data_IF_801029249184
#
_entry.id   IF_801029249184
#
_cell.length_a   1.000
_cell.length_b   1.000
_cell.length_c   1.000
_cell.angle_alpha   90.00
_cell.angle_beta   90.00
_cell.angle_gamma   90.00
#
_symmetry.space_group_name_H-M   'P 1'
#
loop_
_entity.id
_entity.type
_entity.pdbx_description
1 polymer ?
#
# COMPACT_ATOMS: atom_id res chain seq x y z
N UNK A 1 15.89 -31.54 -1.76
CA UNK A 1 16.74 -31.58 -3.09
C UNK A 1 17.52 -30.48 -3.71
N UNK A 2 18.40 -30.51 -3.27
CA UNK A 2 19.44 -29.33 -3.45
C UNK A 2 19.71 -28.77 -4.59
N UNK A 3 18.97 -28.00 -5.16
CA UNK A 3 19.76 -27.18 -6.06
C UNK A 3 20.47 -25.88 -5.97
N UNK A 4 21.93 -26.25 -6.29
CA UNK A 4 22.85 -25.25 -6.62
C UNK A 4 22.41 -24.20 -7.65
N UNK A 5 22.13 -22.70 -6.70
CA UNK A 5 22.21 -21.41 -7.79
C UNK A 5 23.67 -21.64 -8.07
N UNK A 6 24.34 -21.20 -9.31
CA UNK A 6 25.32 -20.92 -9.57
C UNK A 6 25.43 -19.29 -9.81
N UNK A 7 25.98 -18.53 -8.62
CA UNK A 7 26.44 -17.13 -9.06
C UNK A 7 27.93 -17.26 -10.00
N UNK A 8 27.82 -16.46 -10.88
CA UNK A 8 28.85 -16.38 -11.96
C UNK A 8 29.43 -15.39 -11.59
N UNK A 9 30.66 -15.38 -10.31
CA UNK A 9 31.73 -14.63 -10.63
C UNK A 9 32.98 -15.60 -9.53
N UNK A 10 34.18 -15.79 -9.95
CA UNK A 10 34.78 -16.61 -9.72
C UNK A 10 35.80 -16.54 -8.89
N UNK A 11 35.27 -17.11 -7.58
CA UNK A 11 36.54 -17.46 -6.42
C UNK A 11 36.18 -17.80 -5.29
N UNK A 12 34.77 -17.64 -5.02
CA UNK A 12 34.40 -18.36 -3.37
C UNK A 12 33.18 -19.01 -3.53
N UNK A 13 32.99 -20.30 -4.31
CA UNK A 13 31.48 -21.09 -4.17
C UNK A 13 31.44 -21.29 -2.64
N UNK A 14 30.69 -20.27 -1.74
CA UNK A 14 29.99 -20.48 -0.79
C UNK A 14 28.80 -21.19 -0.98
N UNK A 15 28.68 -22.71 -0.99
CA UNK A 15 27.85 -23.64 -1.01
C UNK A 15 26.20 -23.23 -0.47
N UNK A 16 25.84 -22.50 -1.31
CA UNK A 16 24.09 -22.47 -0.71
C UNK A 16 23.21 -23.11 0.34
N UNK A 17 24.10 -24.56 0.67
CA UNK A 17 23.56 -25.51 1.53
C UNK A 17 25.07 -25.35 2.75
N UNK A 18 26.01 -24.50 3.16
CA UNK A 18 26.52 -23.54 3.90
C UNK A 18 25.64 -22.06 4.61
N UNK A 19 25.17 -21.62 3.49
CA UNK A 19 24.43 -20.71 3.93
C UNK A 19 23.12 -20.57 4.11
N UNK A 20 22.37 -21.57 3.91
CA UNK A 20 21.05 -22.05 4.34
C UNK A 20 21.49 -22.37 5.62
N UNK A 21 22.66 -23.58 6.19
CA UNK A 21 22.88 -24.03 7.69
C UNK A 21 23.30 -23.21 8.27
N UNK A 22 24.00 -21.50 7.56
CA UNK A 22 24.18 -21.21 8.54
C UNK A 22 22.78 -20.07 9.38
N UNK A 23 21.70 -19.80 8.22
CA UNK A 23 20.77 -19.43 8.47
C UNK A 23 19.76 -20.15 9.19
N UNK A 24 19.39 -21.65 9.18
CA UNK A 24 18.85 -22.44 9.69
C UNK A 24 19.26 -22.81 11.64
N UNK A 25 20.66 -22.91 11.28
CA UNK A 25 21.56 -23.77 12.53
C UNK A 25 22.96 -22.59 13.13
N UNK A 26 23.23 -21.50 12.72
CA UNK A 26 24.10 -20.88 12.97
C UNK A 26 24.38 -19.71 12.72
N UNK A 27 24.23 -18.20 13.59
CA UNK A 27 24.75 -16.92 13.32
C UNK A 27 24.81 -16.13 12.43
N UNK A 28 23.54 -16.09 11.38
CA UNK A 28 23.38 -15.23 10.35
C UNK A 28 23.55 -13.72 10.16
N UNK A 29 24.20 -13.46 11.34
CA UNK A 29 24.64 -12.20 11.51
C UNK A 29 26.09 -12.08 10.72
N UNK A 30 26.69 -13.17 10.66
CA UNK A 30 28.36 -13.38 9.83
C UNK A 30 28.24 -12.87 8.20
N UNK A 31 26.78 -13.09 7.68
CA UNK A 31 26.48 -13.73 5.93
C UNK A 31 25.96 -12.06 5.94
N UNK A 32 25.66 -11.08 6.38
CA UNK A 32 24.83 -9.81 5.81
C UNK A 32 26.09 -8.97 6.28
N UNK A 33 27.15 -9.13 6.55
CA UNK A 33 28.34 -7.98 7.32
C UNK A 33 29.70 -8.34 6.15
N UNK A 34 29.28 -8.74 4.56
CA UNK A 34 30.58 -9.18 3.83
C UNK A 34 30.55 -7.65 3.51
N UNK A 35 31.76 -6.57 2.94
CA UNK A 35 31.59 -5.90 1.68
C UNK A 35 30.77 -6.22 0.53
N UNK A 36 31.20 -6.99 0.40
CA UNK A 36 31.05 -7.98 -1.25
C UNK A 36 29.19 -7.56 -1.71
N UNK A 37 28.90 -7.19 -1.96
CA UNK A 37 27.61 -6.73 -2.52
C UNK A 37 26.81 -7.93 -3.16
N UNK A 38 27.87 -8.90 -3.79
CA UNK A 38 27.37 -10.06 -4.27
C UNK A 38 26.47 -11.17 -3.06
N UNK A 39 27.11 -11.01 -2.50
CA UNK A 39 27.31 -12.33 -0.94
C UNK A 39 25.38 -11.38 0.04
N UNK A 40 25.46 -10.43 0.21
CA UNK A 40 24.48 -9.54 0.80
C UNK A 40 23.24 -10.02 -0.04
N UNK A 41 23.51 -9.47 -1.72
CA UNK A 41 22.00 -10.02 -2.83
C UNK A 41 21.74 -11.16 -2.68
N UNK A 42 22.85 -12.60 -2.71
CA UNK A 42 22.37 -13.60 -2.32
C UNK A 42 21.66 -13.89 -0.95
N UNK A 43 21.87 -13.60 -0.11
CA UNK A 43 21.34 -13.83 1.44
C UNK A 43 19.65 -13.22 1.43
N UNK A 44 19.90 -12.07 1.06
CA UNK A 44 18.82 -11.06 0.85
C UNK A 44 17.79 -12.10 -0.10
N UNK A 45 17.82 -12.41 -1.09
CA UNK A 45 17.26 -13.47 -1.91
C UNK A 45 16.73 -14.81 -1.29
N UNK A 46 17.70 -15.62 -1.01
CA UNK A 46 17.18 -16.85 0.21
C UNK A 46 16.35 -16.48 1.40
N UNK A 47 16.98 -15.51 1.93
CA UNK A 47 15.89 -15.44 3.03
C UNK A 47 14.41 -14.76 2.49
N UNK A 48 14.13 -14.07 1.35
CA UNK A 48 12.64 -13.68 0.93
C UNK A 48 12.46 -14.95 0.53
N UNK A 49 13.09 -16.05 -0.20
CA UNK A 49 12.27 -17.18 -0.83
C UNK A 49 12.05 -18.05 0.71
N UNK A 50 12.20 -18.00 1.46
CA UNK A 50 12.18 -18.68 2.85
C UNK A 50 11.34 -18.30 3.73
N UNK A 51 11.16 -16.38 3.77
CA UNK A 51 9.91 -15.99 4.51
C UNK A 51 8.87 -16.09 3.34
N UNK A 52 8.39 -16.05 1.93
CA UNK A 52 7.57 -16.22 1.29
C UNK A 52 6.93 -17.14 1.12
N UNK A 53 7.77 -18.81 1.24
CA UNK A 53 7.28 -20.32 1.08
C UNK A 53 6.39 -20.35 2.55
N UNK A 54 6.52 -19.78 3.53
CA UNK A 54 5.97 -19.78 5.10
C UNK A 54 4.82 -19.07 5.12
N UNK A 55 4.09 -18.15 4.29
CA UNK A 55 2.89 -17.38 4.01
C UNK A 55 1.82 -18.28 3.30
N UNK A 56 2.47 -19.22 2.37
CA UNK A 56 1.20 -19.61 1.95
C UNK A 56 -0.07 -20.72 2.84
N UNK A 57 0.26 -21.00 3.74
CA UNK A 57 -0.75 -21.65 4.93
C UNK A 57 -0.79 -20.66 5.70
N UNK A 58 -0.62 -19.42 6.12
CA UNK A 58 -0.78 -18.44 7.14
C UNK A 58 -2.19 -18.27 7.21
N UNK A 59 -3.11 -17.90 7.95
CA UNK A 59 -4.74 -16.96 7.78
C UNK A 59 -4.21 -15.89 8.10
N UNK A 60 -5.73 -14.66 7.52
CA UNK A 60 -5.48 -13.68 7.94
C UNK A 60 -5.50 -13.07 9.39
N UNK A 61 -4.50 -12.23 9.35
CA UNK A 61 -3.88 -12.35 10.87
C UNK A 61 -3.41 -12.73 11.66
N UNK A 62 -2.64 -13.66 11.03
CA UNK A 62 -1.60 -14.51 11.52
C UNK A 62 -0.59 -13.88 10.63
N UNK A 63 0.24 -14.35 12.58
CA UNK A 63 2.00 -13.27 12.40
C UNK A 63 2.51 -15.03 11.74
N UNK A 64 3.68 -13.86 11.08
CA UNK A 64 4.81 -14.72 10.43
C UNK A 64 5.70 -15.59 11.26
N UNK A 65 5.82 -17.18 11.31
CA UNK A 65 6.41 -18.05 12.24
C UNK A 65 7.82 -17.58 12.54
N UNK A 66 8.26 -17.38 11.25
CA UNK A 66 9.82 -16.78 11.64
C UNK A 66 10.47 -15.17 11.81
N UNK A 67 9.18 -14.55 12.09
CA UNK A 67 9.39 -13.09 13.00
C UNK A 67 10.00 -13.35 14.07
N UNK A 68 9.83 -14.07 15.04
CA UNK A 68 10.63 -14.31 16.44
C UNK A 68 12.04 -14.51 16.30
N UNK A 69 11.96 -15.83 15.22
CA UNK A 69 13.85 -16.48 15.43
C UNK A 69 14.62 -15.53 14.11
N UNK A 70 13.93 -14.76 13.73
CA UNK A 70 14.52 -13.91 12.52
C UNK A 70 15.05 -12.54 13.44
N UNK A 71 13.95 -12.26 14.63
CA UNK A 71 13.99 -11.38 15.79
C UNK A 71 15.40 -11.58 16.31
N UNK A 72 15.42 -12.82 17.12
CA UNK A 72 16.38 -13.52 17.85
C UNK A 72 17.82 -13.64 17.76
N UNK A 73 18.04 -13.75 16.64
CA UNK A 73 19.26 -14.26 15.78
C UNK A 73 20.01 -12.81 15.37
N UNK A 74 18.98 -11.56 15.38
CA UNK A 74 19.88 -10.44 14.60
C UNK A 74 19.33 -10.34 13.01
N UNK A 75 19.19 -11.28 12.74
CA UNK A 75 18.16 -10.69 10.72
C UNK A 75 17.72 -9.85 10.66
N UNK A 76 15.99 -9.32 11.21
CA UNK A 76 15.54 -8.52 11.37
C UNK A 76 16.11 -7.46 11.48
N UNK A 77 17.07 -7.02 12.31
CA UNK A 77 18.10 -5.86 12.64
C UNK A 77 18.96 -5.20 11.35
N UNK A 78 19.31 -6.41 11.15
CA UNK A 78 20.77 -6.21 10.14
C UNK A 78 20.00 -5.78 8.46
N UNK A 79 18.85 -6.39 8.57
CA UNK A 79 17.98 -6.02 7.37
C UNK A 79 17.76 -4.53 7.46
N UNK A 80 17.34 -3.99 8.34
CA UNK A 80 16.94 -2.76 8.99
C UNK A 80 18.48 -1.89 8.79
N UNK A 81 19.41 -2.58 8.97
CA UNK A 81 20.51 -1.81 8.79
C UNK A 81 20.40 -1.52 7.67
N UNK A 82 20.51 -2.49 6.29
CA UNK A 82 21.03 -2.28 5.24
C UNK A 82 20.15 -1.41 4.54
N UNK A 83 19.07 -1.43 4.84
CA UNK A 83 17.77 -0.60 4.20
C UNK A 83 17.86 0.51 4.34
N UNK A 84 18.16 1.53 5.72
CA UNK A 84 18.70 2.46 6.03
C UNK A 84 19.96 2.85 5.42
N UNK A 85 20.58 2.44 4.78
CA UNK A 85 21.67 2.35 3.88
C UNK A 85 21.55 2.26 2.60
N UNK A 86 20.38 2.70 2.11
CA UNK A 86 19.62 2.51 0.98
C UNK A 86 20.81 3.56 0.00
N UNK A 87 20.83 4.35 0.21
CA UNK A 87 21.73 5.13 -0.97
C UNK A 87 23.10 4.67 -1.78
N UNK A 88 23.40 3.62 -0.47
CA UNK A 88 24.68 3.04 -0.79
C UNK A 88 24.33 1.67 -1.47
N UNK A 89 23.43 1.46 -2.03
CA UNK A 89 22.71 0.26 -2.00
C UNK A 89 22.25 0.01 -3.78
N UNK A 90 21.92 -0.98 -4.46
CA UNK A 90 21.46 -1.11 -5.87
C UNK A 90 20.20 -1.09 -5.08
N UNK A 91 19.02 -0.81 -6.43
CA UNK A 91 17.21 -0.71 -5.95
C UNK A 91 16.76 -1.57 -6.00
N UNK A 92 17.65 -2.81 -6.38
CA UNK A 92 16.52 -4.30 -6.27
C UNK A 92 16.88 -4.97 -5.19
N UNK A 93 18.39 -4.65 -4.42
CA UNK A 93 18.25 -5.25 -2.80
C UNK A 93 17.29 -4.44 -2.22
N UNK A 94 17.12 -2.98 -2.23
CA UNK A 94 16.46 -1.83 -1.22
C UNK A 94 14.99 -2.51 -1.46
N UNK A 95 14.31 -2.81 -2.40
CA UNK A 95 12.95 -3.21 -2.66
C UNK A 95 12.84 -4.55 -2.03
N UNK A 96 13.71 -5.64 -2.13
CA UNK A 96 14.02 -6.92 -2.10
C UNK A 96 13.69 -6.95 -0.31
N UNK A 97 14.72 -6.09 0.46
CA UNK A 97 14.71 -5.83 1.64
C UNK A 97 13.02 -5.30 2.39
N UNK A 98 12.74 -4.33 1.60
CA UNK A 98 11.06 -3.95 2.00
C UNK A 98 10.12 -4.80 1.77
N UNK A 99 10.19 -6.05 0.99
CA UNK A 99 9.47 -6.72 0.33
C UNK A 99 9.40 -7.85 2.02
N UNK A 100 11.07 -8.35 2.24
CA UNK A 100 11.27 -9.62 3.13
C UNK A 100 10.43 -8.58 4.49
N UNK A 101 10.99 -7.43 4.50
CA UNK A 101 10.12 -6.78 6.11
C UNK A 101 8.60 -6.94 5.98
N UNK A 102 7.91 -6.56 4.97
CA UNK A 102 6.55 -6.64 4.75
C UNK A 102 6.17 -8.15 5.06
N UNK A 103 6.63 -8.92 4.60
CA UNK A 103 6.37 -10.83 4.90
C UNK A 103 6.34 -10.79 6.08
N UNK A 104 7.93 -10.16 6.72
CA UNK A 104 8.39 -10.81 8.30
C UNK A 104 7.23 -10.00 9.58
N UNK A 105 6.76 -8.69 8.85
CA UNK A 105 5.79 -7.99 10.11
C UNK A 105 4.41 -7.79 9.47
N UNK A 106 4.09 -8.68 8.44
CA UNK A 106 2.40 -9.27 8.32
C UNK A 106 1.96 -9.74 9.88
N UNK A 107 0.59 -8.26 9.92
CA UNK A 107 0.14 -8.27 11.17
C UNK A 107 0.85 -8.08 12.38
N UNK A 108 1.42 -7.23 11.88
CA UNK A 108 2.71 -6.92 12.65
C UNK A 108 2.66 -5.05 12.84
N UNK A 109 2.93 -3.88 13.70
CA UNK A 109 3.46 -2.86 13.36
C UNK A 109 5.34 -2.70 12.66
N UNK A 110 5.05 -2.04 12.01
CA UNK A 110 6.50 -1.73 11.52
C UNK A 110 7.58 -1.23 12.60
N UNK A 111 8.75 -1.28 12.59
CA UNK A 111 9.39 -0.56 13.21
C UNK A 111 9.41 1.29 13.23
N UNK A 112 8.83 2.20 14.22
CA UNK A 112 8.70 3.15 14.06
C UNK A 112 9.56 3.79 12.80
N UNK A 113 10.86 3.87 13.18
CA UNK A 113 11.78 4.42 12.85
C UNK A 113 12.49 4.05 11.05
N UNK A 114 11.40 3.20 10.55
CA UNK A 114 11.60 2.67 8.99
C UNK A 114 10.06 2.67 8.08
N UNK A 115 9.08 2.71 8.98
CA UNK A 115 7.72 2.21 8.76
C UNK A 115 6.97 3.17 7.49
N UNK A 116 7.64 4.36 7.28
CA UNK A 116 7.24 5.49 6.25
C UNK A 116 8.05 5.15 4.89
N UNK A 117 9.58 4.90 4.94
CA UNK A 117 10.28 4.25 4.04
C UNK A 117 10.16 3.19 3.20
N UNK A 118 9.72 2.65 4.62
CA UNK A 118 9.63 0.81 3.90
C UNK A 118 8.05 1.16 3.10
N UNK A 119 7.03 1.41 3.62
CA UNK A 119 5.66 2.14 3.12
C UNK A 119 5.89 2.49 1.29
N UNK A 120 6.91 3.63 1.74
CA UNK A 120 7.24 4.55 0.06
C UNK A 120 7.46 3.58 -0.75
N UNK A 121 8.55 2.72 -0.52
CA UNK A 121 9.16 2.32 -1.35
C UNK A 121 8.40 0.98 -1.95
N UNK A 122 7.16 0.34 -1.59
CA UNK A 122 6.27 -0.56 -1.57
C UNK A 122 5.13 0.09 -2.61
N UNK A 123 4.97 1.26 -2.55
CA UNK A 123 4.01 2.19 -3.16
C UNK A 123 4.80 2.05 -4.25
N UNK A 124 6.17 2.86 -4.10
CA UNK A 124 6.32 3.16 -5.56
C UNK A 124 6.76 1.90 -6.54
N UNK A 125 7.25 0.79 -5.78
CA UNK A 125 7.31 -0.12 -6.75
C UNK A 125 5.57 -1.35 -7.23
N UNK A 126 4.62 -0.37 -6.63
CA UNK A 126 3.38 -1.35 -6.77
C UNK A 126 2.97 -2.32 -6.19
N UNK A 127 3.81 -2.71 -4.99
CA UNK A 127 3.89 -4.29 -4.63
C UNK A 127 2.52 -3.70 -3.41
N UNK A 128 1.78 -4.35 -3.70
CA UNK A 128 0.18 -4.42 -3.44
C UNK A 128 -0.21 -5.56 -2.98
N UNK A 129 0.50 -6.59 -2.68
CA UNK A 129 0.59 -7.78 -2.03
C UNK A 129 0.98 -7.61 -0.49
N UNK A 130 2.50 -7.11 -0.51
CA UNK A 130 3.05 -6.36 0.55
C UNK A 130 2.31 -5.85 1.39
N UNK A 131 1.97 -4.72 1.01
CA UNK A 131 1.16 -3.79 1.33
C UNK A 131 0.12 -3.98 1.97
N UNK A 132 -0.70 -5.14 1.34
CA UNK A 132 -1.80 -5.95 2.20
C UNK A 132 -1.53 -6.48 3.14
N UNK A 133 -0.30 -7.41 3.23
CA UNK A 133 -0.18 -7.95 4.35
C UNK A 133 0.20 -7.11 5.84
N UNK A 134 0.93 -6.15 5.64
CA UNK A 134 0.98 -4.84 6.84
C UNK A 134 -0.06 -4.40 6.91
N UNK A 135 -1.33 -4.41 5.88
CA UNK A 135 -2.24 -3.67 6.30
C UNK A 135 -3.18 -4.55 6.98
N UNK A 136 -2.77 -5.98 7.40
CA UNK A 136 -3.30 -6.30 8.62
C UNK A 136 -3.20 -6.00 9.92
N UNK A 137 -2.21 -5.02 10.01
CA UNK A 137 -1.96 -4.23 11.42
C UNK A 137 -2.70 -2.98 10.99
N UNK A 138 -3.67 -2.79 12.16
CA UNK A 138 -3.91 -1.39 12.10
C UNK A 138 -3.06 -0.21 12.14
N UNK A 139 -2.32 -0.32 13.08
CA UNK A 139 -0.97 0.71 13.53
C UNK A 139 -0.23 1.37 12.46
N UNK A 140 -0.59 0.07 11.13
CA UNK A 140 0.53 0.90 10.22
C UNK A 140 -0.60 1.75 8.69
N UNK A 141 -1.63 1.40 9.24
CA UNK A 141 -2.65 2.23 8.12
C UNK A 141 -2.49 3.75 7.63
N UNK A 142 -2.32 4.28 8.87
CA UNK A 142 -1.82 5.95 8.69
C UNK A 142 -0.70 6.44 7.96
N UNK A 143 0.60 5.35 7.80
CA UNK A 143 1.53 5.56 6.87
C UNK A 143 1.16 5.23 5.81
N UNK A 144 0.49 3.73 5.52
CA UNK A 144 -0.18 3.26 3.94
C UNK A 144 -1.22 4.43 3.72
N UNK A 145 -1.96 5.17 4.19
CA UNK A 145 -3.26 6.00 3.62
C UNK A 145 -2.40 7.71 3.60
N UNK A 146 -0.93 7.71 3.66
CA UNK A 146 -0.48 8.88 3.72
C UNK A 146 -0.39 8.94 2.30
N UNK A 147 0.16 10.71 2.06
CA UNK A 147 -0.19 11.06 1.02
C UNK A 147 -2.02 10.80 0.06
N UNK A 148 -2.81 10.97 1.11
CA UNK A 148 -3.94 10.43 0.67
C UNK A 148 -4.02 8.73 -0.71
N UNK A 149 -3.26 8.29 -0.16
CA UNK A 149 -3.20 7.23 -1.24
C UNK A 149 -4.43 6.23 -1.54
N UNK A 150 -5.18 6.72 -1.29
CA UNK A 150 -6.27 5.74 -1.38
C UNK A 150 -7.44 6.12 -2.39
N UNK A 151 -7.08 8.30 -3.08
CA UNK A 151 -7.37 8.57 -4.37
C UNK A 151 -6.63 7.47 -5.22
N UNK A 152 -5.18 7.19 -5.24
CA UNK A 152 -4.63 6.94 -6.28
C UNK A 152 -4.78 4.88 -6.64
N UNK A 153 -5.73 4.05 -5.27
CA UNK A 153 -5.93 2.81 -6.17
C UNK A 153 -7.31 2.92 -7.10
N UNK A 154 -6.87 1.86 -8.05
CA UNK A 154 -7.85 1.96 -9.26
C UNK A 154 -8.03 3.24 -9.99
N UNK A 155 -6.93 3.93 -10.15
CA UNK A 155 -6.97 5.02 -10.90
C UNK A 155 -6.50 4.73 -12.08
N UNK A 156 -5.27 3.82 -12.57
CA UNK A 156 -4.67 3.20 -13.40
C UNK A 156 -5.58 2.04 -14.28
N UNK A 157 -5.86 2.48 -15.68
CA UNK A 157 -6.33 1.52 -16.76
C UNK A 157 -5.32 0.55 -16.72
N UNK A 158 -3.68 0.89 -16.98
CA UNK A 158 -2.99 -0.27 -17.27
C UNK A 158 -2.50 -0.97 -16.01
N UNK A 159 -3.64 -0.61 -14.48
CA UNK A 159 -3.11 -2.02 -13.78
C UNK A 159 -4.21 -2.84 -13.31
N UNK A 160 -5.31 -2.81 -14.43
CA UNK A 160 -6.59 -3.79 -14.35
C UNK A 160 -5.60 -5.42 -13.73
N UNK A 161 -4.33 -5.82 -14.31
CA UNK A 161 -3.93 -6.86 -13.60
C UNK A 161 -3.52 -6.82 -12.00
N UNK A 162 -3.83 -5.52 -11.66
CA UNK A 162 -3.40 -5.87 -10.09
C UNK A 162 -4.28 -5.57 -9.06
N UNK A 163 -5.24 -5.66 -10.32
CA UNK A 163 -7.02 -5.12 -9.36
C UNK A 163 -7.23 -6.40 -7.95
N UNK A 164 -6.72 -7.41 -7.84
CA UNK A 164 -6.97 -8.77 -7.02
C UNK A 164 -6.06 -8.20 -5.99
N UNK A 165 -4.94 -7.66 -6.41
CA UNK A 165 -4.05 -7.11 -4.54
C UNK A 165 -4.81 -6.01 -4.65
N UNK A 166 -5.13 -5.21 -5.45
CA UNK A 166 -5.69 -3.68 -4.61
C UNK A 166 -6.78 -3.99 -3.85
N UNK A 167 -7.61 -4.82 -3.96
CA UNK A 167 -8.69 -5.58 -3.45
C UNK A 167 -8.43 -5.96 -2.11
N UNK A 168 -7.37 -6.81 -2.47
CA UNK A 168 -7.15 -7.09 -0.73
C UNK A 168 -6.31 -6.05 0.16
N UNK A 169 -5.39 -5.25 -0.74
CA UNK A 169 -5.17 -4.46 0.29
C UNK A 169 -6.35 -3.62 1.14
N UNK A 170 -7.26 -3.18 0.18
CA UNK A 170 -8.23 -1.80 0.78
C UNK A 170 -9.26 -3.08 1.72
N UNK A 171 -9.55 -4.62 1.55
CA UNK A 171 -10.37 -5.21 2.03
C UNK A 171 -9.74 -5.17 3.86
N UNK A 172 -8.48 -5.33 3.93
CA UNK A 172 -7.55 -5.25 4.89
C UNK A 172 -7.83 -3.96 5.66
N UNK A 173 -7.65 -2.49 4.90
CA UNK A 173 -7.49 -1.45 5.85
C UNK A 173 -9.46 -1.55 6.10
N UNK A 174 -10.26 -1.61 5.58
CA UNK A 174 -11.76 -2.29 5.88
C UNK A 174 -12.10 -2.57 6.91
N UNK A 175 -11.28 -3.87 6.71
CA UNK A 175 -11.55 -4.95 7.92
C UNK A 175 -11.20 -4.57 9.58
N UNK A 176 -9.53 -4.32 9.38
CA UNK A 176 -8.93 -4.07 10.60
C UNK A 176 -8.60 -2.67 10.91
N UNK A 177 -9.10 -1.57 10.12
CA UNK A 177 -8.76 -0.24 9.81
C UNK A 177 -9.59 0.50 11.88
N UNK A 178 -9.14 1.68 11.98
CA UNK A 178 -9.64 2.70 12.39
C UNK A 178 -11.20 3.19 11.90
N UNK A 179 -12.29 3.59 12.48
CA UNK A 179 -13.05 3.96 11.71
C UNK A 179 -12.99 4.98 11.04
N UNK A 180 -11.93 6.11 11.47
CA UNK A 180 -11.43 7.13 10.67
C UNK A 180 -10.69 6.77 8.86
N UNK A 181 -9.98 5.49 9.24
CA UNK A 181 -9.12 4.85 7.68
C UNK A 181 -10.24 4.25 7.17
N UNK A 182 -11.12 3.75 7.70
CA UNK A 182 -12.43 2.92 7.16
C UNK A 182 -13.24 3.87 6.32
N UNK A 183 -13.39 4.88 6.70
CA UNK A 183 -14.53 6.10 6.55
C UNK A 183 -13.51 7.00 5.11
N UNK A 184 -12.59 7.52 5.01
CA UNK A 184 -11.56 7.57 4.28
C UNK A 184 -11.67 6.73 3.14
N UNK A 185 -11.06 5.60 3.50
CA UNK A 185 -10.90 4.09 2.22
C UNK A 185 -12.13 4.29 1.43
N UNK A 186 -13.38 3.88 2.16
CA UNK A 186 -15.22 3.68 1.92
C UNK A 186 -15.47 4.98 1.07
N UNK A 187 -15.51 5.96 1.38
CA UNK A 187 -15.73 7.09 0.75
C UNK A 187 -15.15 7.24 -0.36
N UNK A 188 -13.81 6.78 -0.65
CA UNK A 188 -12.48 7.11 -1.80
C UNK A 188 -12.72 6.38 -2.74
N UNK A 189 -13.48 5.08 -3.07
CA UNK A 189 -12.87 4.15 -3.78
C UNK A 189 -14.50 3.57 -4.28
N UNK A 190 -15.23 3.83 -3.62
CA UNK A 190 -16.79 3.15 -3.86
C UNK A 190 -17.45 3.38 -5.14
N UNK A 191 -17.61 4.11 -5.55
CA UNK A 191 -17.39 4.52 -7.44
C UNK A 191 -16.93 3.27 -7.87
N UNK A 192 -15.59 3.80 -7.52
CA UNK A 192 -14.55 2.63 -7.96
C UNK A 192 -14.81 0.99 -8.12
N UNK A 193 -14.99 0.63 -6.89
CA UNK A 193 -15.22 -0.60 -6.98
C UNK A 193 -16.66 -1.24 -7.73
N UNK A 194 -17.57 -0.14 -7.49
CA UNK A 194 -19.21 -0.75 -8.31
C UNK A 194 -18.60 -0.89 -10.17
N UNK A 195 -17.91 0.19 -10.44
CA UNK A 195 -17.67 0.12 -11.72
C UNK A 195 -16.69 -0.96 -12.23
N UNK A 196 -16.04 -1.43 -11.04
CA UNK A 196 -15.18 -2.46 -11.55
C UNK A 196 -16.36 -3.97 -11.44
N UNK A 197 -17.18 -3.99 -10.65
CA UNK A 197 -17.93 -5.11 -10.62
C UNK A 197 -18.98 -5.10 -11.99
N UNK A 198 -19.56 -3.54 -12.33
CA UNK A 198 -20.04 -3.52 -13.20
C UNK A 198 -19.22 -3.73 -14.61
N UNK A 199 -18.23 -3.57 -14.68
CA UNK A 199 -17.15 -4.13 -15.43
C UNK A 199 -17.42 -5.50 -16.16
N UNK A 200 -17.02 -6.18 -15.00
CA UNK A 200 -16.81 -7.64 -14.87
C UNK A 200 -18.51 -8.29 -15.36
N UNK A 201 -19.28 -7.89 -15.20
CA UNK A 201 -20.40 -8.42 -15.71
C UNK A 201 -20.64 -8.53 -16.83
N UNK A 202 -20.28 -7.91 -17.76
CA UNK A 202 -20.48 -7.41 -19.42
C UNK A 202 -19.95 -8.59 -20.11
N UNK A 203 -18.71 -9.58 -19.89
CA UNK A 203 -17.57 -9.73 -20.80
C UNK A 203 -18.54 -11.70 -20.78
N UNK A 204 -19.11 -11.74 -20.17
CA UNK A 204 -19.79 -13.55 -20.31
C UNK A 204 -20.12 -14.25 -21.38
N UNK A 205 -19.44 -14.13 -22.53
CA UNK A 205 -19.65 -14.51 -23.42
C UNK A 205 -19.00 -15.87 -24.49
N UNK A 206 -18.42 -16.42 -23.76
CA UNK A 206 -17.27 -17.82 -24.35
C UNK A 206 -16.51 -19.03 -23.09
N UNK A 207 -15.92 -18.34 -22.47
CA UNK A 207 -14.66 -18.85 -21.98
C UNK A 207 -14.65 -18.06 -20.22
N UNK A 208 -15.29 -18.48 -19.12
CA UNK A 208 -14.81 -17.69 -18.35
C UNK A 208 -13.41 -17.87 -17.64
N UNK A 209 -12.34 -16.77 -17.74
CA UNK A 209 -11.08 -16.49 -17.22
C UNK A 209 -11.71 -16.73 -16.08
N UNK A 210 -11.05 -17.68 -14.78
CA UNK A 210 -10.84 -17.38 -13.34
C UNK A 210 -10.58 -16.60 -12.75
N UNK A 211 -9.56 -15.53 -13.43
CA UNK A 211 -9.56 -14.35 -12.70
C UNK A 211 -11.08 -13.54 -13.16
N UNK A 212 -11.27 -13.16 -13.97
CA UNK A 212 -12.51 -12.29 -13.46
C UNK A 212 -13.54 -12.85 -12.20
N UNK A 213 -13.80 -13.73 -12.00
CA UNK A 213 -14.77 -14.57 -11.28
C UNK A 213 -14.11 -13.86 -10.30
N UNK A 214 -12.81 -14.55 -9.60
CA UNK A 214 -11.94 -13.78 -8.58
C UNK A 214 -12.09 -12.74 -8.30
N UNK A 215 -12.11 -11.95 -9.31
CA UNK A 215 -11.67 -10.31 -9.08
C UNK A 215 -13.30 -9.87 -8.66
N UNK A 216 -13.98 -10.38 -9.37
CA UNK A 216 -15.67 -10.13 -8.94
C UNK A 216 -16.05 -10.27 -7.73
N UNK A 217 -15.28 -11.65 -6.99
CA UNK A 217 -16.17 -11.97 -6.41
C UNK A 217 -15.68 -11.29 -5.11
N UNK A 218 -14.76 -11.06 -4.91
CA UNK A 218 -13.54 -10.05 -4.07
C UNK A 218 -13.89 -8.40 -4.06
N UNK A 219 -14.40 -8.13 -4.99
CA UNK A 219 -15.13 -6.62 -5.07
C UNK A 219 -16.29 -6.52 -4.44
N UNK A 220 -17.30 -8.07 -5.07
CA UNK A 220 -18.22 -7.64 -3.88
C UNK A 220 -18.17 -7.85 -2.51
N UNK A 221 -17.09 -8.71 -1.86
CA UNK A 221 -17.10 -8.51 -0.53
C UNK A 221 -16.37 -7.18 -0.04
N UNK A 222 -15.42 -6.27 -0.75
CA UNK A 222 -15.12 -5.35 -0.61
C UNK A 222 -16.37 -4.25 -0.82
N UNK A 223 -17.47 -4.06 -2.00
CA UNK A 223 -18.29 -3.36 -1.79
C UNK A 223 -19.42 -3.35 -0.02
N UNK A 224 -19.75 -4.87 -0.03
CA UNK A 224 -20.20 -5.45 1.51
C UNK A 224 -19.58 -4.91 2.95
N UNK A 225 -18.30 -4.03 2.66
CA UNK A 225 -17.78 -3.69 3.65
C UNK A 225 -17.37 -2.08 3.61
N UNK A 226 -17.93 -1.12 2.21
CA UNK A 226 -18.32 -0.52 2.15
C UNK A 226 -19.48 0.12 2.61
N UNK A 227 -20.81 -0.34 2.24
CA UNK A 227 -21.90 -0.23 2.55
C UNK A 227 -21.79 -0.37 4.19
N UNK A 228 -21.42 -0.97 4.65
CA UNK A 228 -21.29 -1.17 6.23
C UNK A 228 -21.00 -0.40 7.06
N UNK A 229 -19.73 0.20 6.95
CA UNK A 229 -18.85 1.81 7.04
C UNK A 229 -20.08 2.61 6.59
N UNK A 230 -20.15 2.49 5.43
CA UNK A 230 -21.96 3.63 5.43
C UNK A 230 -22.34 3.80 6.07
N UNK A 231 -23.27 2.69 6.45
CA UNK A 231 -24.37 2.51 7.80
C UNK A 231 -23.60 3.64 8.88
N UNK A 232 -22.82 2.78 9.62
CA UNK A 232 -21.79 3.44 10.34
C UNK A 232 -21.78 5.10 10.74
N UNK A 233 -21.49 5.35 9.24
CA UNK A 233 -21.35 6.99 9.23
C UNK A 233 -22.59 7.46 9.65
N UNK A 234 -23.73 6.98 8.61
CA UNK A 234 -25.69 7.30 8.96
C UNK A 234 -25.50 7.46 10.62
N UNK A 235 -25.19 6.12 10.93
CA UNK A 235 -25.39 5.91 12.38
C UNK A 235 -24.74 7.53 13.39
N UNK A 236 -24.09 7.64 13.08
CA UNK A 236 -23.06 8.75 13.82
C UNK A 236 -23.41 10.24 13.74
N UNK A 237 -25.00 10.52 12.44
CA UNK A 237 -24.99 11.46 11.94
C UNK A 237 -24.35 12.57 11.50
N UNK A 238 -23.10 11.84 11.12
CA UNK A 238 -21.97 12.85 9.71
C UNK A 238 -22.21 12.86 8.88
N UNK A 239 -23.92 11.71 8.00
CA UNK A 239 -24.17 12.26 6.91
C UNK A 239 -24.48 13.59 6.39
N UNK A 240 -25.19 14.61 7.15
CA UNK A 240 -25.36 15.52 7.01
C UNK A 240 -24.55 16.59 6.67
N UNK A 241 -23.70 16.73 7.09
CA UNK A 241 -22.46 17.25 7.14
C UNK A 241 -21.56 16.93 5.46
N UNK A 242 -21.74 15.44 5.01
CA UNK A 242 -21.01 15.52 3.82
C UNK A 242 -21.90 15.91 2.72
N UNK A 243 -23.10 15.61 2.97
CA UNK A 243 -24.02 16.22 1.88
C UNK A 243 -24.11 17.34 1.70
N UNK A 244 -24.09 18.31 2.95
CA UNK A 244 -24.47 19.81 2.32
C UNK A 244 -23.40 20.90 2.22
N UNK A 245 -21.76 19.89 2.27
CA UNK A 245 -20.57 19.75 1.36
C UNK A 245 -20.55 20.09 -0.10
N UNK A 246 -21.31 18.53 -0.44
CA UNK A 246 -21.39 18.33 -1.83
C UNK A 246 -22.48 19.09 -2.58
N UNK A 247 -23.55 19.75 -1.77
CA UNK A 247 -24.23 20.59 -2.50
C UNK A 247 -23.68 21.74 -2.65
N UNK A 248 -23.21 22.45 -1.64
CA UNK A 248 -23.10 23.77 -1.74
C UNK A 248 -21.59 23.89 -2.67
N UNK A 249 -21.08 22.44 -3.18
CA UNK A 249 -19.88 22.65 -4.36
C UNK A 249 -20.76 22.65 -5.72
N UNK A 250 -21.79 21.73 -5.68
CA UNK A 250 -22.71 22.12 -6.94
C UNK A 250 -23.03 23.37 -7.57
N UNK A 251 -23.24 24.49 -6.37
CA UNK A 251 -24.27 25.89 -6.90
C UNK A 251 -23.13 26.51 -7.17
N UNK A 252 -21.37 26.03 -7.19
CA UNK A 252 -20.55 27.05 -7.85
C UNK A 252 -20.12 26.37 -9.82
N UNK A 253 -20.35 25.45 -10.08
CA UNK A 253 -20.58 24.50 -11.51
C UNK A 253 -21.21 25.13 -12.31
N UNK A 254 -21.87 26.20 -12.37
CA UNK A 254 -22.48 27.32 -13.19
C UNK A 254 -21.45 28.33 -13.68
N UNK A 255 -20.28 28.79 -13.01
CA UNK A 255 -19.45 29.98 -13.81
C UNK A 255 -18.15 29.49 -13.38
N UNK A 256 -17.24 29.20 -14.79
CA UNK A 256 -15.72 29.24 -14.44
C UNK A 256 -15.53 27.76 -14.64
N UNK A 257 -14.63 26.84 -15.70
CA UNK A 257 -13.94 25.57 -15.89
C UNK A 257 -12.69 26.10 -15.81
N UNK A 258 -12.48 26.63 -14.40
CA UNK A 258 -10.68 26.40 -14.52
C UNK A 258 -9.97 25.08 -14.20
N UNK A 259 -8.97 25.41 -14.43
CA UNK A 259 -8.20 24.04 -15.25
C UNK A 259 -7.92 23.22 -14.22
N UNK A 260 -8.08 22.32 -13.39
CA UNK A 260 -7.38 21.66 -12.38
C UNK A 260 -5.71 21.23 -12.36
N UNK A 261 -5.51 20.96 -13.82
CA UNK A 261 -4.09 21.02 -13.27
C UNK A 261 -3.07 22.58 -12.61
N UNK A 262 -3.83 23.72 -13.08
CA UNK A 262 -3.35 24.51 -12.21
C UNK A 262 -4.15 24.60 -11.14
N UNK A 263 -4.87 23.98 -10.70
CA UNK A 263 -4.63 24.03 -9.56
C UNK A 263 -4.11 23.03 -8.21
N UNK A 264 -3.85 22.12 -8.94
CA UNK A 264 -2.35 21.16 -8.43
C UNK A 264 -1.02 21.65 -8.68
N UNK A 265 -0.70 22.66 -9.49
CA UNK A 265 0.15 23.31 -9.34
C UNK A 265 0.83 24.80 -8.33
N UNK A 266 -0.41 25.18 -7.69
CA UNK A 266 -0.51 26.64 -7.19
C UNK A 266 -0.43 25.81 -5.93
N UNK A 267 -0.50 24.36 -5.67
CA UNK A 267 -0.39 24.07 -4.08
C UNK A 267 1.63 23.59 -3.59
N UNK A 268 1.66 22.98 -5.13
CA UNK A 268 3.08 22.50 -5.27
C UNK A 268 4.26 23.42 -5.34
N UNK A 269 3.97 24.96 -5.09
CA UNK A 269 4.87 26.23 -5.10
C UNK A 269 4.77 26.88 -3.81
N UNK A 270 3.91 26.83 -2.70
CA UNK A 270 4.02 27.03 -1.30
C UNK A 270 4.91 27.09 -0.63
N UNK A 271 6.02 25.84 -1.21
CA UNK A 271 7.31 25.23 -0.12
C UNK A 271 8.50 26.50 -0.05
N UNK A 272 8.51 27.44 -0.48
CA UNK A 272 9.16 28.64 -0.97
C UNK A 272 9.05 30.12 -0.26
N UNK A 273 9.14 29.51 1.21
CA UNK A 273 8.69 30.54 1.85
C UNK A 273 9.89 29.98 2.80
N UNK A 274 11.15 31.40 2.62
CA UNK A 274 11.99 31.58 3.51
C UNK A 274 11.92 31.47 5.24
N UNK A 275 12.79 30.38 5.44
CA UNK A 275 12.93 29.95 7.62
C UNK A 275 13.12 31.65 7.62
N UNK A 276 12.40 31.90 8.91
CA UNK A 276 12.79 32.76 9.92
C UNK A 276 12.15 32.54 10.82
N UNK A 277 13.57 31.95 11.89
CA UNK A 277 13.77 31.46 12.97
C UNK A 277 12.57 32.02 14.09
N UNK A 278 11.59 31.12 14.62
CA UNK A 278 11.23 31.44 16.01
C UNK A 278 10.42 30.21 16.62
N UNK A 279 10.74 29.90 17.91
CA UNK A 279 10.40 29.10 18.74
C UNK A 279 8.97 29.35 18.81
N UNK A 280 7.51 28.05 19.22
CA UNK A 280 6.67 28.33 20.33
C UNK A 280 5.82 27.08 20.04
N UNK A 281 5.53 26.59 20.89
CA UNK A 281 4.68 25.14 21.27
C UNK A 281 3.23 24.89 20.26
N UNK A 282 3.46 23.27 20.29
CA UNK A 282 2.28 22.44 20.41
C UNK A 282 1.03 22.88 19.89
N UNK A 283 0.30 22.93 18.86
CA UNK A 283 -0.96 22.24 18.46
C UNK A 283 -1.32 22.68 17.14
N UNK A 284 -1.45 22.04 16.08
CA UNK A 284 -2.29 22.48 14.93
C UNK A 284 -2.09 21.00 14.12
N UNK A 285 -2.30 19.98 14.51
CA UNK A 285 -2.82 18.79 13.95
C UNK A 285 -3.85 18.73 12.99
N UNK A 286 -4.68 19.33 13.39
CA UNK A 286 -6.31 19.47 13.09
C UNK A 286 -6.64 20.42 12.09
N UNK A 287 -5.75 21.64 11.70
CA UNK A 287 -5.79 22.15 10.17
C UNK A 287 -5.49 21.83 8.83
N UNK A 288 -4.54 20.65 9.13
CA UNK A 288 -4.06 19.89 7.59
C UNK A 288 -5.58 18.81 7.36
N UNK A 289 -6.10 18.30 8.23
CA UNK A 289 -7.77 17.01 8.19
C UNK A 289 -8.16 17.96 7.35
N UNK A 290 -8.23 19.25 7.84
CA UNK A 290 -9.47 19.70 6.86
C UNK A 290 -9.36 20.41 5.74
N UNK A 291 -8.36 20.67 5.44
CA UNK A 291 -7.77 21.05 3.60
C UNK A 291 -8.12 20.28 3.02
N UNK A 292 -7.10 18.71 3.39
CA UNK A 292 -7.17 17.09 3.01
C UNK A 292 -8.74 17.41 2.56
N UNK A 293 -9.63 16.95 3.55
CA UNK A 293 -11.23 16.54 3.26
C UNK A 293 -11.59 17.41 1.77
N UNK A 294 -11.45 18.48 1.81
CA UNK A 294 -11.65 19.96 0.59
C UNK A 294 -11.12 19.17 -0.74
N UNK A 295 -9.87 18.55 -0.53
CA UNK A 295 -9.30 18.19 -1.87
C UNK A 295 -9.99 16.90 -2.37
N UNK A 296 -10.38 15.80 -1.29
CA UNK A 296 -11.03 14.42 -1.30
C UNK A 296 -12.06 14.94 -2.44
N UNK A 297 -13.49 15.78 -1.78
CA UNK A 297 -14.46 16.48 -2.39
C UNK A 297 -14.07 16.65 -3.79
N UNK A 298 -13.24 17.46 -4.23
CA UNK A 298 -13.20 18.15 -5.66
C UNK A 298 -12.60 17.06 -6.49
N UNK A 299 -11.62 16.11 -5.93
CA UNK A 299 -11.54 14.71 -6.77
C UNK A 299 -12.64 14.01 -7.22
N UNK A 300 -13.90 14.06 -6.07
CA UNK A 300 -15.15 13.17 -6.45
C UNK A 300 -15.64 13.62 -7.85
N UNK A 301 -15.95 15.23 -7.08
CA UNK A 301 -16.95 15.85 -8.49
C UNK A 301 -16.18 15.35 -9.76
N UNK A 302 -14.93 15.74 -9.80
CA UNK A 302 -14.24 15.30 -11.76
C UNK A 302 -14.53 14.09 -11.78
N UNK A 303 -14.19 12.99 -11.21
CA UNK A 303 -14.66 11.48 -11.78
C UNK A 303 -16.08 11.23 -12.36
N UNK A 304 -16.90 11.71 -10.88
CA UNK A 304 -18.31 11.90 -11.07
C UNK A 304 -19.09 12.43 -12.54
N UNK A 305 -18.20 13.77 -12.85
CA UNK A 305 -18.59 14.25 -14.36
C UNK A 305 -17.93 13.93 -15.41
N UNK A 306 -16.67 12.84 -15.01
CA UNK A 306 -16.50 12.34 -16.59
C UNK A 306 -17.27 10.99 -16.91
N UNK A 307 -17.42 10.05 -15.46
CA UNK A 307 -18.27 8.85 -15.62
C UNK A 307 -20.16 9.27 -16.41
N UNK A 308 -20.73 10.63 -16.69
CA UNK A 308 -21.67 11.08 -16.65
C UNK A 308 -21.35 11.44 -18.60
N UNK A 309 -20.62 12.17 -18.61
CA UNK A 309 -20.09 12.40 -20.15
C UNK A 309 -19.97 11.52 -20.58
N UNK A 310 -19.58 10.26 -20.13
CA UNK A 310 -19.34 9.01 -21.04
C UNK A 310 -20.82 8.36 -21.45
N UNK A 311 -21.35 8.16 -20.73
CA UNK A 311 -22.66 7.84 -21.00
C UNK A 311 -23.90 8.51 -21.50
N UNK A 312 -23.12 9.86 -21.28
CA UNK A 312 -24.05 10.79 -22.50
C UNK A 312 -24.13 10.37 -23.81
N UNK A 313 -22.66 10.02 -24.24
CA UNK A 313 -22.25 9.67 -25.72
C UNK A 313 -22.28 8.54 -26.41
N UNK A 314 -22.76 7.62 -25.47
CA UNK A 314 -23.06 6.65 -26.11
C UNK A 314 -24.50 5.86 -26.36
N UNK A 315 -25.38 6.93 -26.02
CA UNK A 315 -26.72 6.98 -26.52
C UNK A 315 -27.00 7.80 -27.71
#
# INVERSE_FOLDING_TARGET
MNKAIQCQDEGQMISIGNIIKSLTEGNPKKILYYDDITVVTCAVWIISYIVKAELEELEDGAQNPLHQQLTDNGTILQLITIFKDKDNKPNHIVESIAEVLAYLFKALPLPQDIDKEIIKQLKNEINFNELALLAECPDNHKAILHDCYELELFNDEDLIGFSLQQLNLVKNILKYGSFSNKKKVALAIKVKIENLINQSDIYFDDEEDDWDIKVSKQAKQVLSLIISVEEQIEEQGEYEEMNATQINTKKNDDDEEEDIDQLFNKIYNMDNIEEDEEEEEDNDDDEIDEIQQIINIQFYESQLNQSKRRKLNDD
#
